data_IF_677086936772
#
_entry.id   IF_677086936772
#
_cell.length_a   1.000
_cell.length_b   1.000
_cell.length_c   1.000
_cell.angle_alpha   90.00
_cell.angle_beta   90.00
_cell.angle_gamma   90.00
#
_symmetry.space_group_name_H-M   'P 1'
#
loop_
_entity.id
_entity.type
_entity.pdbx_description
1 polymer ?
#
# COMPACT_ATOMS: atom_id res chain seq x y z
N UNK A 1 21.22 -4.76 -3.89
CA UNK A 1 20.60 -3.58 -4.39
C UNK A 1 18.84 -3.62 -3.97
N UNK A 2 18.74 -3.13 -3.07
CA UNK A 2 17.08 -2.90 -2.54
C UNK A 2 16.45 -1.72 -3.51
N UNK A 3 15.86 -2.42 -4.64
CA UNK A 3 14.48 -1.83 -4.95
C UNK A 3 13.31 -1.13 -4.33
N UNK A 4 13.79 -0.57 -3.44
CA UNK A 4 12.76 0.26 -2.66
C UNK A 4 12.14 1.38 -2.64
N UNK A 5 10.63 1.54 -3.31
CA UNK A 5 10.31 3.04 -3.97
C UNK A 5 10.47 3.72 -3.44
N UNK A 6 10.03 3.60 -1.65
CA UNK A 6 9.82 4.39 -0.65
C UNK A 6 10.75 4.32 0.54
N UNK A 7 11.60 5.19 -0.04
CA UNK A 7 12.22 5.77 0.91
C UNK A 7 12.41 6.25 2.49
N UNK A 8 11.98 5.40 3.25
CA UNK A 8 11.80 6.29 5.16
C UNK A 8 13.20 5.49 5.69
N UNK A 9 13.84 6.51 5.88
CA UNK A 9 15.33 5.76 6.47
C UNK A 9 15.20 5.66 7.46
N UNK A 10 14.58 5.64 8.26
CA UNK A 10 14.53 5.61 9.83
C UNK A 10 14.06 4.13 10.01
N UNK A 11 12.83 3.04 9.34
CA UNK A 11 12.25 1.76 8.74
C UNK A 11 13.60 0.88 8.28
N UNK A 12 14.33 1.48 7.10
CA UNK A 12 15.16 0.92 6.39
C UNK A 12 16.48 1.09 7.40
N UNK A 13 17.14 1.86 7.98
CA UNK A 13 17.78 1.77 9.61
C UNK A 13 17.44 0.50 9.96
N UNK A 14 16.09 0.59 10.86
CA UNK A 14 15.44 -0.38 11.55
C UNK A 14 15.55 -1.89 10.61
N UNK A 15 15.60 -2.48 9.53
CA UNK A 15 15.26 -3.63 8.65
C UNK A 15 16.84 -4.16 8.04
N UNK A 16 17.56 -2.90 8.46
CA UNK A 16 19.23 -3.78 8.16
C UNK A 16 20.50 -3.31 8.78
N UNK A 17 19.48 -3.04 10.44
CA UNK A 17 20.59 -3.02 11.58
C UNK A 17 20.50 -3.99 12.63
N UNK A 18 20.98 -4.77 13.21
CA UNK A 18 21.14 -5.59 13.94
C UNK A 18 20.69 -4.84 15.88
N UNK A 19 21.77 -3.90 15.44
CA UNK A 19 21.15 -3.10 17.41
C UNK A 19 21.27 -1.57 16.38
N UNK A 20 20.02 -0.99 16.35
CA UNK A 20 19.97 0.48 16.33
C UNK A 20 19.98 0.84 17.71
N UNK A 21 21.03 2.26 17.50
CA UNK A 21 20.70 3.56 18.51
C UNK A 21 20.54 4.44 17.69
N UNK A 22 19.43 4.93 19.16
CA UNK A 22 19.34 6.66 18.86
C UNK A 22 19.88 7.52 19.54
N UNK A 23 20.58 8.90 19.14
CA UNK A 23 21.60 9.99 20.03
C UNK A 23 20.48 10.84 19.87
N UNK A 24 20.07 11.74 21.12
CA UNK A 24 19.44 12.96 21.41
C UNK A 24 20.61 14.26 21.04
N UNK A 25 20.60 14.87 19.69
CA UNK A 25 20.64 16.31 19.50
C UNK A 25 19.79 17.24 19.48
N UNK A 26 20.36 18.35 20.57
CA UNK A 26 19.67 19.27 21.04
C UNK A 26 19.71 19.86 19.26
N UNK A 27 18.50 20.38 19.33
CA UNK A 27 17.64 21.12 18.12
C UNK A 27 17.44 22.56 18.89
N UNK A 28 18.05 23.08 18.17
CA UNK A 28 17.59 25.09 18.61
C UNK A 28 16.15 24.94 18.70
N UNK A 29 15.44 25.77 19.12
CA UNK A 29 14.03 25.94 19.03
C UNK A 29 13.59 26.82 18.00
N UNK A 30 12.61 26.25 17.12
CA UNK A 30 12.50 27.34 15.96
C UNK A 30 12.09 28.68 16.20
N UNK A 31 13.09 29.80 15.51
CA UNK A 31 12.79 31.25 15.46
C UNK A 31 11.89 31.87 15.09
N UNK A 32 11.33 30.99 13.84
CA UNK A 32 9.77 31.23 13.35
C UNK A 32 9.06 30.36 12.46
N UNK A 33 8.47 30.14 12.59
CA UNK A 33 6.95 29.12 11.51
C UNK A 33 6.34 28.79 12.41
N UNK A 34 4.89 28.39 11.45
CA UNK A 34 3.87 27.33 11.91
C UNK A 34 4.92 26.19 11.08
N UNK A 35 4.00 24.74 12.21
CA UNK A 35 4.69 23.71 11.60
C UNK A 35 3.86 22.97 10.17
N UNK A 36 4.97 23.13 9.19
CA UNK A 36 4.13 22.68 7.67
C UNK A 36 3.54 21.13 7.85
N UNK A 37 3.90 20.48 9.23
CA UNK A 37 3.04 19.59 9.20
C UNK A 37 1.33 19.29 10.02
N UNK A 38 0.85 19.10 9.07
CA UNK A 38 -0.64 19.04 9.21
C UNK A 38 -1.00 17.66 9.84
N UNK A 39 -1.88 17.93 10.90
CA UNK A 39 -2.04 16.37 11.35
C UNK A 39 -2.66 15.55 10.11
N UNK A 40 -3.54 16.55 9.07
CA UNK A 40 -3.90 15.38 8.32
C UNK A 40 -2.61 14.77 7.14
N UNK A 41 -1.13 15.28 7.15
CA UNK A 41 -0.19 14.77 6.64
C UNK A 41 0.24 13.50 7.07
N UNK A 42 0.50 13.60 8.49
CA UNK A 42 0.84 12.89 9.56
C UNK A 42 -0.18 11.29 9.63
N UNK A 43 -1.21 11.43 9.43
CA UNK A 43 -2.16 10.37 9.09
C UNK A 43 -1.87 9.72 7.34
N UNK A 44 -1.66 10.85 6.18
CA UNK A 44 -1.59 10.01 5.06
C UNK A 44 0.02 8.87 5.35
N UNK A 45 0.90 9.91 5.72
CA UNK A 45 2.13 9.41 6.25
C UNK A 45 2.03 7.85 7.05
N UNK A 46 1.34 7.94 7.62
CA UNK A 46 1.04 6.34 8.12
C UNK A 46 0.21 5.47 7.83
N UNK A 47 -0.85 5.50 6.86
CA UNK A 47 -1.14 4.94 5.95
C UNK A 47 -0.06 4.82 5.12
N UNK A 48 0.69 5.58 4.52
CA UNK A 48 1.19 5.24 3.42
C UNK A 48 2.74 4.49 3.91
N UNK A 49 3.25 3.83 5.45
CA UNK A 49 3.99 3.26 6.01
C UNK A 49 2.89 1.93 6.08
N UNK A 50 2.13 2.02 6.68
CA UNK A 50 1.46 0.89 6.80
C UNK A 50 1.04 -0.01 5.61
N UNK A 51 0.48 0.65 4.44
CA UNK A 51 0.06 0.22 3.00
C UNK A 51 1.78 -0.26 2.54
N UNK A 52 2.65 0.62 2.51
CA UNK A 52 4.31 0.49 1.39
C UNK A 52 4.68 -0.27 2.07
N UNK A 53 4.54 -0.95 3.14
CA UNK A 53 5.33 -2.15 3.89
C UNK A 53 4.89 -3.41 4.72
N UNK A 54 3.54 -3.45 4.39
CA UNK A 54 2.79 -4.33 4.79
C UNK A 54 1.79 -4.74 3.83
N UNK A 55 1.16 -6.45 3.61
CA UNK A 55 -0.21 -6.64 3.45
C UNK A 55 -1.09 -6.45 3.91
N UNK A 56 -1.41 -5.54 5.65
CA UNK A 56 -1.97 -6.07 6.86
C UNK A 56 -3.80 -5.51 6.16
N UNK A 57 -3.97 -4.44 5.33
CA UNK A 57 -4.74 -3.99 4.79
C UNK A 57 -5.62 -4.63 4.00
N UNK A 58 -4.71 -5.38 3.19
CA UNK A 58 -5.54 -6.46 2.36
C UNK A 58 -6.03 -7.79 2.98
N UNK A 59 -5.42 -8.46 4.12
CA UNK A 59 -5.59 -9.45 4.76
C UNK A 59 -6.82 -9.03 5.27
N UNK A 60 -6.47 -7.57 6.14
CA UNK A 60 -8.42 -7.54 6.86
C UNK A 60 -9.47 -7.40 6.10
N UNK A 61 -9.47 -6.87 5.01
CA UNK A 61 -10.58 -6.67 4.18
C UNK A 61 -10.95 -8.41 3.16
N UNK A 62 -10.10 -9.05 3.32
CA UNK A 62 -10.03 -10.79 3.20
C UNK A 62 -10.58 -11.40 4.46
N UNK A 63 -10.62 -11.09 5.57
CA UNK A 63 -10.86 -11.30 7.00
C UNK A 63 -12.43 -11.15 6.68
N UNK A 64 -12.69 -10.40 6.30
CA UNK A 64 -13.97 -9.09 6.48
C UNK A 64 -14.68 -10.27 5.24
N UNK A 65 -13.89 -10.61 4.13
CA UNK A 65 -15.06 -11.00 2.60
C UNK A 65 -15.13 -12.73 3.27
N UNK A 66 -14.75 -13.21 4.73
CA UNK A 66 -14.72 -14.47 5.11
C UNK A 66 -15.84 -14.32 6.16
N UNK A 67 -15.74 -13.67 6.87
CA UNK A 67 -16.84 -13.17 8.19
C UNK A 67 -18.07 -13.10 7.07
N UNK A 68 -18.36 -12.07 6.21
CA UNK A 68 -19.47 -12.07 5.85
C UNK A 68 -20.20 -13.35 4.90
N UNK A 69 -19.69 -13.69 3.99
CA UNK A 69 -19.92 -15.25 3.60
C UNK A 69 -20.06 -16.25 4.61
N UNK A 70 -19.90 -15.91 5.86
CA UNK A 70 -20.93 -16.78 6.47
C UNK A 70 -22.10 -16.34 6.95
N UNK A 71 -22.29 -15.21 7.28
CA UNK A 71 -23.31 -14.14 7.39
C UNK A 71 -24.61 -14.43 6.63
N UNK A 72 -23.96 -14.40 4.94
CA UNK A 72 -24.70 -14.60 3.83
C UNK A 72 -24.89 -15.76 3.93
N UNK A 73 -23.85 -16.93 4.06
CA UNK A 73 -24.91 -18.28 3.66
C UNK A 73 -25.93 -18.59 5.62
N UNK A 74 -25.85 -18.15 6.71
CA UNK A 74 -26.41 -17.90 7.63
C UNK A 74 -27.72 -17.61 7.44
N UNK A 75 -28.12 -16.15 7.04
CA UNK A 75 -29.44 -15.67 5.89
C UNK A 75 -29.93 -16.51 4.93
N UNK A 76 -29.16 -16.88 4.11
CA UNK A 76 -29.92 -18.25 3.09
C UNK A 76 -30.48 -19.29 3.83
N UNK A 77 -29.42 -19.90 4.66
CA UNK A 77 -30.60 -20.94 5.15
C UNK A 77 -31.70 -20.33 5.93
N UNK A 78 -31.57 -19.42 6.78
CA UNK A 78 -33.01 -18.96 7.40
C UNK A 78 -33.92 -18.50 7.07
N UNK A 79 -33.59 -17.90 5.79
CA UNK A 79 -34.75 -17.50 4.54
C UNK A 79 -34.96 -18.58 3.90
N UNK A 80 -34.43 -19.92 4.00
CA UNK A 80 -34.98 -21.07 3.19
C UNK A 80 -35.49 -21.73 4.02
N UNK A 81 -35.36 -21.78 5.76
CA UNK A 81 -35.98 -22.20 6.59
C UNK A 81 -37.48 -21.22 6.88
N UNK A 82 -37.26 -20.65 6.89
CA UNK A 82 -39.05 -19.31 6.69
C UNK A 82 -39.54 -19.85 5.69
N UNK A 83 -39.03 -20.25 4.27
CA UNK A 83 -39.65 -20.51 2.98
C UNK A 83 -40.34 -21.51 2.99
N UNK A 84 -40.16 -22.78 3.61
CA UNK A 84 -40.48 -23.77 3.61
C UNK A 84 -41.77 -24.05 5.27
N UNK A 85 -41.51 -23.30 6.14
CA UNK A 85 -42.49 -22.94 7.39
C UNK A 85 -43.92 -22.41 7.33
N UNK A 86 -43.16 -21.39 6.40
CA UNK A 86 -44.56 -19.82 6.40
C UNK A 86 -44.22 -19.56 5.04
N UNK A 87 -44.36 -20.34 3.57
CA UNK A 87 -44.68 -19.79 2.74
C UNK A 87 -43.62 -18.75 2.00
N UNK A 88 -44.21 -18.07 0.84
CA UNK A 88 -44.18 -17.11 0.26
C UNK A 88 -44.33 -15.86 0.84
N UNK A 89 -43.73 -15.37 1.51
CA UNK A 89 -43.32 -13.50 1.79
C UNK A 89 -43.13 -12.65 0.93
N UNK A 90 -43.98 -11.86 0.22
CA UNK A 90 -43.69 -10.65 -1.01
C UNK A 90 -43.16 -9.22 -0.18
N UNK A 91 -43.20 -9.28 1.22
CA UNK A 91 -42.49 -8.23 1.85
C UNK A 91 -40.81 -8.00 1.94
N UNK A 92 -39.93 -9.09 1.88
CA UNK A 92 -38.75 -9.10 1.43
C UNK A 92 -38.08 -7.83 0.94
N UNK A 93 -38.80 -7.80 -0.29
CA UNK A 93 -38.16 -7.15 -1.67
C UNK A 93 -37.25 -5.51 -1.17
N UNK A 94 -37.47 -4.97 0.07
CA UNK A 94 -36.58 -3.96 0.29
C UNK A 94 -35.58 -4.23 1.15
N UNK A 95 -35.51 -5.08 2.16
CA UNK A 95 -34.90 -5.62 2.59
C UNK A 95 -33.41 -6.50 1.39
N UNK A 96 -34.48 -6.89 0.80
CA UNK A 96 -33.07 -7.66 -0.43
C UNK A 96 -32.25 -6.60 -1.32
N UNK A 97 -32.85 -5.39 -1.72
CA UNK A 97 -32.24 -4.36 -1.96
C UNK A 97 -31.26 -4.00 -1.27
N UNK A 98 -31.12 -3.52 -0.20
CA UNK A 98 -30.73 -2.97 0.95
C UNK A 98 -29.32 -3.76 1.45
N UNK A 99 -29.62 -4.72 1.51
CA UNK A 99 -28.33 -6.09 1.44
C UNK A 99 -27.57 -6.08 0.48
N UNK A 100 -28.13 -5.88 -0.79
CA UNK A 100 -27.70 -5.77 -2.19
C UNK A 100 -26.60 -4.40 -2.28
N UNK A 101 -27.28 -3.03 -2.23
CA UNK A 101 -26.76 -2.35 -2.15
C UNK A 101 -25.26 -2.44 -1.28
N UNK A 102 -25.71 -2.85 -0.03
CA UNK A 102 -24.83 -2.87 0.88
C UNK A 102 -23.59 -3.81 0.72
N UNK A 103 -23.51 -5.14 0.16
CA UNK A 103 -22.97 -5.49 -0.44
C UNK A 103 -21.75 -5.24 -1.94
N UNK A 104 -22.69 -4.42 -2.53
CA UNK A 104 -22.67 -3.89 -3.94
C UNK A 104 -21.16 -3.09 -3.62
N UNK A 105 -21.44 -1.98 -2.30
CA UNK A 105 -20.63 -1.08 -1.57
C UNK A 105 -19.31 -1.16 -1.14
N UNK A 106 -19.66 -2.56 -0.61
CA UNK A 106 -18.30 -3.29 0.28
C UNK A 106 -17.00 -4.30 -1.11
N UNK A 107 -17.76 -4.52 -2.74
CA UNK A 107 -17.05 -4.75 -3.55
C UNK A 107 -16.49 -3.85 -4.32
N UNK A 108 -17.33 -2.98 -4.63
CA UNK A 108 -16.75 -1.62 -5.10
C UNK A 108 -15.39 -1.43 -4.55
N UNK A 109 -15.73 -1.22 -2.72
CA UNK A 109 -14.64 -0.79 -2.23
C UNK A 109 -13.19 -1.84 -1.99
N UNK A 110 -13.51 -2.90 -2.01
CA UNK A 110 -12.31 -4.36 -2.11
C UNK A 110 -11.66 -4.10 -3.20
N UNK A 111 -12.68 -3.57 -4.57
CA UNK A 111 -11.66 -3.76 -5.97
C UNK A 111 -11.13 -2.21 -5.60
N UNK A 112 -11.65 -1.13 -5.02
CA UNK A 112 -10.63 0.22 -4.96
C UNK A 112 -9.32 0.06 -4.70
N UNK A 113 -9.50 -0.83 -3.19
CA UNK A 113 -8.37 -1.22 -2.33
C UNK A 113 -7.25 -2.40 -3.21
N UNK A 114 -7.75 -3.20 -3.96
CA UNK A 114 -7.03 -4.02 -5.14
C UNK A 114 -6.23 -3.15 -6.13
N UNK A 115 -7.31 -1.94 -6.33
CA UNK A 115 -6.19 -0.91 -7.36
C UNK A 115 -5.36 -0.41 -6.58
N UNK A 116 -5.76 0.26 -5.42
CA UNK A 116 -4.11 0.63 -4.81
C UNK A 116 -3.05 -0.15 -4.93
N UNK A 117 -3.11 -1.28 -4.77
CA UNK A 117 -2.04 -2.61 -4.29
C UNK A 117 -1.17 -2.79 -5.99
N UNK A 118 -2.01 -3.05 -6.81
CA UNK A 118 -2.05 -3.45 -8.24
C UNK A 118 -1.37 -1.81 -8.67
N UNK A 119 -1.62 -0.53 -8.33
CA UNK A 119 -0.94 0.32 -8.73
C UNK A 119 0.63 0.32 -8.09
N UNK A 120 0.81 0.46 -7.05
CA UNK A 120 1.78 0.20 -6.11
C UNK A 120 2.74 -0.79 -7.22
N UNK A 121 2.65 -2.22 -7.18
CA UNK A 121 3.26 -3.29 -7.77
C UNK A 121 3.60 -2.71 -9.13
N UNK A 122 2.56 -1.76 -9.98
CA UNK A 122 2.72 -1.04 -11.07
C UNK A 122 4.27 -0.46 -11.33
N UNK A 123 4.26 0.88 -10.47
CA UNK A 123 4.90 1.16 -10.38
C UNK A 123 6.47 1.01 -9.53
N UNK A 124 6.52 -0.32 -8.91
CA UNK A 124 7.84 -1.08 -8.70
C UNK A 124 8.17 -1.64 -10.63
N UNK A 125 7.20 -2.12 -10.74
CA UNK A 125 7.75 -2.82 -12.20
C UNK A 125 8.24 -1.89 -13.07
N UNK A 126 7.81 -0.70 -13.11
CA UNK A 126 7.94 0.18 -14.02
C UNK A 126 9.52 0.54 -14.47
N UNK A 127 10.06 0.29 -12.90
CA UNK A 127 11.61 0.85 -12.76
C UNK A 127 12.28 1.95 -13.63
N UNK A 128 11.13 3.01 -13.49
CA UNK A 128 11.87 4.08 -13.99
C UNK A 128 13.36 4.85 -12.76
N UNK A 129 14.27 5.41 -13.63
CA UNK A 129 14.97 5.44 -12.61
C UNK A 129 15.12 7.01 -11.95
N UNK A 130 15.53 6.66 -10.60
CA UNK A 130 15.12 7.67 -9.84
C UNK A 130 15.90 9.28 -10.01
N UNK A 131 16.68 8.92 -10.11
CA UNK A 131 17.30 10.10 -10.98
C UNK A 131 18.22 9.79 -12.15
N UNK A 132 18.33 11.14 -12.39
CA UNK A 132 18.89 11.54 -13.95
C UNK A 132 20.44 12.21 -13.87
N UNK A 133 21.60 11.50 -13.89
CA UNK A 133 22.58 12.36 -13.27
C UNK A 133 22.91 13.65 -14.63
N UNK A 134 23.03 14.39 -14.57
CA UNK A 134 23.18 15.69 -15.49
C UNK A 134 24.29 16.02 -15.87
N UNK A 135 25.49 15.56 -14.75
CA UNK A 135 26.92 16.47 -15.05
C UNK A 135 27.59 15.31 -13.71
N UNK A 136 28.96 15.15 -14.45
CA UNK A 136 29.63 14.19 -13.55
C UNK A 136 31.19 15.51 -13.49
N UNK A 137 31.23 16.09 -12.10
CA UNK A 137 31.90 17.49 -12.24
C UNK A 137 33.55 16.19 -12.01
N UNK A 138 33.81 15.34 -11.78
CA UNK A 138 35.04 14.61 -11.06
C UNK A 138 34.89 13.01 -11.86
N UNK A 139 36.12 13.15 -13.15
CA UNK A 139 36.04 11.73 -13.52
C UNK A 139 37.67 12.03 -12.43
N UNK A 140 37.38 10.77 -11.41
CA UNK A 140 38.90 10.36 -10.66
C UNK A 140 39.10 9.39 -11.91
N UNK A 141 40.29 9.47 -12.49
CA UNK A 141 41.21 8.52 -13.03
C UNK A 141 41.42 7.14 -12.26
N UNK A 142 40.56 6.90 -12.86
CA UNK A 142 40.69 5.23 -12.04
C UNK A 142 41.56 4.33 -13.67
N UNK A 143 42.91 4.04 -13.29
CA UNK A 143 43.99 3.78 -14.54
C UNK A 143 43.28 2.27 -15.00
N UNK A 144 42.52 1.60 -14.99
CA UNK A 144 41.96 0.51 -14.98
C UNK A 144 40.95 0.16 -16.16
N UNK A 145 40.43 0.96 -17.38
CA UNK A 145 39.24 0.89 -17.84
C UNK A 145 39.83 1.07 -19.35
N UNK A 146 41.32 0.87 -20.25
CA UNK A 146 41.08 1.27 -21.32
C UNK A 146 41.64 -0.09 -21.92
N UNK A 147 41.61 -1.71 -21.66
CA UNK A 147 41.46 -2.63 -22.31
C UNK A 147 40.35 -2.92 -23.10
N UNK A 148 39.32 -2.92 -23.20
CA UNK A 148 38.33 -3.28 -24.03
C UNK A 148 37.38 -2.29 -24.57
N UNK A 149 37.71 -1.74 -26.08
CA UNK A 149 36.97 -1.56 -27.24
C UNK A 149 37.55 -2.49 -28.20
N UNK A 150 36.68 -3.11 -29.21
CA UNK A 150 37.05 -3.63 -30.03
C UNK A 150 36.83 -2.82 -31.54
N UNK A 151 38.03 -2.74 -32.48
CA UNK A 151 38.36 -1.66 -33.49
C UNK A 151 36.73 -2.04 -34.33
N UNK A 152 36.02 -1.12 -34.39
CA UNK A 152 35.19 -1.43 -35.84
C UNK A 152 35.79 -0.47 -37.39
N UNK A 153 36.40 -1.26 -38.01
CA UNK A 153 36.80 -1.16 -39.17
C UNK A 153 35.63 -0.87 -39.61
N UNK A 154 36.04 0.35 -40.91
CA UNK A 154 35.25 0.98 -42.60
C UNK A 154 33.95 0.07 -42.62
#
# INVERSE_FOLDING_TARGET
>A
QCSEVNTFIPALAYTFSRNPTEITVAHEERAAGESKYSFYCLIRLNFDLVTGFSLVPLQFFSMLGIGLSFLSAALFILLMARRFIFGAEVEGVFTLFAITFFLMGMILFGIGLVGEYVGRIYQQVRGRPRYVVHTVLQQSADPKIHAARPSVRS
#
